data_IF_226294997463
#
_entry.id   IF_226294997463
#
_cell.length_a   1.000
_cell.length_b   1.000
_cell.length_c   1.000
_cell.angle_alpha   90.00
_cell.angle_beta   90.00
_cell.angle_gamma   90.00
#
_symmetry.space_group_name_H-M   'P 1'
#
loop_
_entity.id
_entity.type
_entity.pdbx_description
1 polymer ?
#
# COMPACT_ATOMS: atom_id res chain seq x y z
N UNK A 1 -53.50 1.83 58.53
CA UNK A 1 -54.08 1.31 57.65
C UNK A 1 -54.49 2.41 56.61
N UNK A 2 -54.08 2.11 55.29
CA UNK A 2 -54.87 2.89 53.73
C UNK A 2 -54.00 3.41 53.33
N UNK A 3 -53.21 2.72 52.32
CA UNK A 3 -52.59 3.49 51.02
C UNK A 3 -53.42 3.93 49.98
N UNK A 4 -53.53 5.10 49.31
CA UNK A 4 -53.94 5.98 48.45
C UNK A 4 -52.83 6.06 46.50
N UNK A 5 -53.46 4.42 46.01
CA UNK A 5 -52.62 4.73 44.69
C UNK A 5 -53.47 5.95 43.74
N UNK A 6 -52.92 6.93 43.39
CA UNK A 6 -53.69 7.90 42.64
C UNK A 6 -52.91 7.57 40.96
N UNK A 7 -54.23 6.20 40.28
CA UNK A 7 -54.00 5.74 39.09
C UNK A 7 -54.67 7.17 37.94
N UNK A 8 -53.38 7.95 37.04
CA UNK A 8 -53.80 8.36 36.24
C UNK A 8 -54.31 7.75 34.71
N UNK A 9 -55.49 8.01 34.60
CA UNK A 9 -56.01 7.35 33.43
C UNK A 9 -55.66 8.32 32.02
N UNK A 10 -54.87 7.79 31.62
CA UNK A 10 -54.33 8.72 30.06
C UNK A 10 -55.67 8.43 29.15
N UNK A 11 -56.20 9.45 28.94
CA UNK A 11 -56.83 9.76 27.83
C UNK A 11 -56.73 9.50 26.01
N UNK A 12 -57.24 8.39 26.01
CA UNK A 12 -57.29 8.25 24.33
C UNK A 12 -57.21 9.56 23.36
N UNK A 13 -56.21 10.07 22.55
CA UNK A 13 -56.01 11.17 21.59
C UNK A 13 -57.51 10.67 20.56
N UNK A 14 -58.32 11.60 20.39
CA UNK A 14 -59.58 11.77 19.24
C UNK A 14 -58.77 11.09 17.77
N UNK A 15 -59.58 10.39 17.13
CA UNK A 15 -59.01 9.44 15.94
C UNK A 15 -58.51 10.55 14.97
N UNK A 16 -59.10 11.87 15.04
CA UNK A 16 -59.07 13.31 14.18
C UNK A 16 -57.50 13.55 14.53
N UNK A 17 -56.90 13.89 15.78
CA UNK A 17 -55.54 14.38 15.62
C UNK A 17 -54.66 12.89 15.95
N UNK A 18 -54.81 11.77 16.07
CA UNK A 18 -53.88 10.64 15.15
C UNK A 18 -53.96 10.37 13.40
N UNK A 19 -55.12 10.53 12.71
CA UNK A 19 -54.76 11.11 11.48
C UNK A 19 -54.01 12.16 11.04
N UNK A 20 -54.48 13.33 11.63
CA UNK A 20 -53.67 14.54 11.19
C UNK A 20 -51.85 13.89 11.74
N UNK A 21 -51.47 13.59 12.89
CA UNK A 21 -50.25 13.41 13.00
C UNK A 21 -49.64 12.17 12.06
N UNK A 22 -50.28 11.31 11.83
CA UNK A 22 -49.97 10.07 10.17
C UNK A 22 -49.70 10.89 9.30
N UNK A 23 -50.84 12.06 8.83
CA UNK A 23 -50.26 12.74 6.94
C UNK A 23 -49.29 13.86 7.77
N UNK A 24 -49.23 14.54 8.58
CA UNK A 24 -47.62 15.29 9.10
C UNK A 24 -46.59 14.36 8.96
N UNK A 25 -46.57 13.23 9.60
CA UNK A 25 -45.44 12.16 9.36
C UNK A 25 -45.19 11.76 7.74
N UNK A 26 -46.22 11.36 7.74
CA UNK A 26 -45.86 11.14 5.83
C UNK A 26 -45.29 12.18 5.43
N UNK A 27 -45.39 13.41 5.43
CA UNK A 27 -45.17 15.18 4.66
C UNK A 27 -44.46 14.99 4.52
N UNK A 28 -43.53 14.87 6.02
CA UNK A 28 -41.74 15.02 6.83
C UNK A 28 -41.21 14.31 5.79
N UNK A 29 -42.08 12.47 6.05
CA UNK A 29 -40.82 11.44 5.03
C UNK A 29 -40.91 11.41 3.71
N UNK A 30 -41.86 12.64 2.81
CA UNK A 30 -42.02 12.29 1.69
C UNK A 30 -41.15 13.78 1.35
N UNK A 31 -41.40 14.47 1.93
CA UNK A 31 -39.71 16.19 2.19
C UNK A 31 -38.52 15.58 2.57
N UNK A 32 -38.32 14.31 3.75
CA UNK A 32 -37.30 13.88 3.25
C UNK A 32 -36.72 13.47 2.27
N UNK A 33 -37.59 12.64 1.53
CA UNK A 33 -37.40 11.73 0.70
C UNK A 33 -37.09 12.44 -0.68
N UNK A 34 -37.61 13.57 -0.79
CA UNK A 34 -37.38 14.45 -1.90
C UNK A 34 -36.36 15.60 -1.91
N UNK A 35 -35.86 15.79 -0.99
CA UNK A 35 -34.62 16.35 0.02
C UNK A 35 -33.35 15.69 0.08
N UNK A 36 -33.69 14.15 -0.03
CA UNK A 36 -32.76 13.15 -0.74
C UNK A 36 -32.08 13.57 -1.51
N UNK A 37 -30.61 13.85 -1.50
CA UNK A 37 -30.29 13.77 -2.93
C UNK A 37 -30.19 12.63 -3.77
N UNK A 38 -31.13 13.11 -4.86
CA UNK A 38 -31.32 11.67 -6.30
C UNK A 38 -29.83 11.11 -6.01
N UNK A 39 -29.88 9.74 -5.72
CA UNK A 39 -28.37 9.26 -6.29
C UNK A 39 -28.40 9.54 -7.94
N UNK A 40 -27.30 10.27 -8.70
CA UNK A 40 -27.48 10.44 -9.51
C UNK A 40 -26.10 8.76 -10.26
N UNK A 41 -27.10 7.98 -11.14
CA UNK A 41 -26.74 7.27 -11.17
C UNK A 41 -25.47 6.84 -11.68
N UNK A 42 -24.76 6.11 -10.79
CA UNK A 42 -22.97 6.51 -11.17
C UNK A 42 -22.85 5.72 -12.95
N UNK A 43 -21.89 6.82 -13.00
CA UNK A 43 -21.75 5.99 -14.43
C UNK A 43 -20.84 5.01 -14.40
N UNK A 44 -20.92 3.63 -14.97
CA UNK A 44 -20.35 2.89 -15.13
C UNK A 44 -18.68 2.31 -15.15
N UNK A 45 -17.80 1.56 -14.51
CA UNK A 45 -16.72 1.71 -14.77
C UNK A 45 -16.25 0.89 -16.29
N UNK A 46 -15.51 1.69 -16.84
CA UNK A 46 -15.44 0.89 -18.52
C UNK A 46 -14.00 0.60 -18.58
N UNK A 47 -13.99 -0.93 -19.12
CA UNK A 47 -12.34 -1.58 -19.07
C UNK A 47 -12.07 -1.36 -20.62
N UNK A 48 -10.93 -0.52 -20.81
CA UNK A 48 -10.56 -0.14 -22.37
C UNK A 48 -9.60 -1.83 -22.68
N UNK A 49 -10.04 -1.83 -24.30
CA UNK A 49 -9.59 -2.91 -25.02
C UNK A 49 -7.81 -2.42 -25.04
N UNK A 50 -7.21 -1.50 -25.10
CA UNK A 50 -5.93 -0.85 -25.48
C UNK A 50 -5.61 -1.46 -24.03
N UNK A 51 -4.12 -2.12 -24.18
CA UNK A 51 -3.29 -2.55 -23.52
C UNK A 51 -3.31 -4.08 -23.45
N UNK A 52 -2.34 -4.83 -22.67
CA UNK A 52 -2.85 -6.20 -22.79
C UNK A 52 -3.43 -6.77 -21.68
N UNK A 53 -4.53 -7.90 -22.52
CA UNK A 53 -5.47 -8.43 -21.77
C UNK A 53 -5.46 -9.30 -20.57
N UNK A 54 -4.04 -9.86 -20.18
CA UNK A 54 -3.56 -10.17 -19.07
C UNK A 54 -2.27 -10.05 -18.85
N UNK A 55 -1.74 -10.94 -17.59
CA UNK A 55 -0.79 -10.52 -17.07
C UNK A 55 0.64 -11.46 -17.81
N UNK A 56 0.42 -12.34 -18.63
CA UNK A 56 1.21 -13.10 -19.51
C UNK A 56 1.52 -12.39 -20.75
N UNK A 57 0.40 -12.01 -21.38
CA UNK A 57 0.26 -11.38 -22.30
C UNK A 57 1.05 -9.71 -22.19
N UNK A 58 1.03 -8.96 -21.02
CA UNK A 58 1.83 -7.78 -20.47
C UNK A 58 3.55 -7.97 -20.16
N UNK A 59 4.11 -9.33 -19.96
CA UNK A 59 5.38 -9.66 -19.90
C UNK A 59 5.85 -9.66 -21.15
N UNK A 60 4.70 -10.66 -22.03
CA UNK A 60 5.24 -10.74 -23.77
C UNK A 60 5.79 -9.58 -23.86
N UNK A 61 4.73 -8.40 -23.92
CA UNK A 61 5.06 -7.27 -24.48
C UNK A 61 6.31 -6.30 -24.57
N UNK A 62 6.17 -6.41 -22.88
CA UNK A 62 7.19 -5.69 -22.53
C UNK A 62 8.67 -6.22 -23.15
N UNK A 63 8.75 -7.74 -23.17
CA UNK A 63 9.64 -8.56 -24.06
C UNK A 63 10.19 -8.53 -25.32
N UNK A 64 9.00 -8.29 -25.75
CA UNK A 64 9.34 -8.01 -27.35
C UNK A 64 9.88 -6.80 -27.80
N UNK A 65 9.26 -5.54 -26.73
CA UNK A 65 9.77 -4.21 -26.77
C UNK A 65 11.62 -4.05 -26.24
N UNK A 66 11.81 -4.89 -25.51
CA UNK A 66 13.17 -4.99 -25.16
C UNK A 66 13.52 -5.03 -26.45
N UNK A 67 13.44 -6.80 -26.39
CA UNK A 67 14.29 -7.27 -28.04
C UNK A 67 14.64 -6.04 -29.26
N UNK A 68 13.41 -5.05 -29.36
CA UNK A 68 12.98 -4.13 -30.40
C UNK A 68 14.08 -2.98 -29.73
N UNK A 69 13.93 -2.61 -28.63
CA UNK A 69 15.12 -1.40 -28.48
C UNK A 69 16.76 -1.99 -28.08
N UNK A 70 17.28 -2.87 -27.95
CA UNK A 70 18.73 -3.07 -27.51
C UNK A 70 18.97 -2.88 -28.80
N UNK A 71 19.28 -3.53 -30.18
CA UNK A 71 19.59 -3.53 -31.24
C UNK A 71 19.59 -1.94 -31.21
N UNK A 72 18.32 -1.00 -31.29
CA UNK A 72 18.60 0.09 -31.65
C UNK A 72 19.84 1.36 -31.07
N UNK A 73 19.29 0.95 -29.75
CA UNK A 73 20.65 1.49 -28.66
C UNK A 73 22.40 1.02 -28.92
N UNK A 74 22.13 -0.40 -29.19
CA UNK A 74 23.75 -0.83 -29.59
C UNK A 74 23.93 0.01 -30.59
N UNK A 75 23.36 0.61 -31.30
CA UNK A 75 23.80 1.12 -32.95
C UNK A 75 23.99 2.94 -33.26
N UNK A 76 23.51 3.21 -31.86
CA UNK A 76 23.81 4.66 -31.60
C UNK A 76 24.06 4.76 -29.88
N UNK A 77 25.64 5.07 -30.30
CA UNK A 77 26.13 4.93 -28.88
C UNK A 77 26.68 6.34 -28.09
N UNK A 78 25.58 7.59 -28.70
CA UNK A 78 25.88 8.61 -28.14
C UNK A 78 24.37 8.94 -27.66
N UNK A 79 23.05 8.05 -28.18
CA UNK A 79 21.58 8.45 -27.64
C UNK A 79 21.25 7.49 -26.39
N UNK A 80 21.51 8.56 -25.35
CA UNK A 80 21.27 8.57 -23.78
C UNK A 80 19.37 8.05 -23.82
N UNK A 81 18.53 9.09 -24.56
CA UNK A 81 17.15 8.91 -24.76
C UNK A 81 16.57 7.01 -24.96
N UNK A 82 17.51 6.43 -25.76
CA UNK A 82 17.81 5.08 -25.97
C UNK A 82 17.38 4.32 -24.51
N UNK A 83 18.58 4.52 -24.17
CA UNK A 83 18.74 3.94 -22.66
C UNK A 83 18.10 4.14 -21.77
N UNK A 84 17.30 5.40 -21.47
CA UNK A 84 16.29 5.65 -21.05
C UNK A 84 14.62 4.86 -20.91
N UNK A 85 14.57 4.69 -22.46
CA UNK A 85 13.38 3.79 -22.78
C UNK A 85 13.63 2.44 -22.16
N UNK A 86 14.95 1.67 -22.54
CA UNK A 86 15.35 0.65 -22.08
C UNK A 86 14.90 0.47 -20.49
N UNK A 87 15.06 1.22 -19.84
CA UNK A 87 15.19 1.00 -18.11
C UNK A 87 13.72 1.76 -18.18
N UNK A 88 12.83 2.45 -18.82
CA UNK A 88 11.73 2.77 -18.81
C UNK A 88 10.85 1.17 -18.76
N UNK A 89 11.27 0.24 -19.64
CA UNK A 89 10.64 -1.17 -20.03
C UNK A 89 11.29 -2.39 -19.45
N UNK A 90 11.89 -2.02 -18.53
CA UNK A 90 12.77 -2.67 -17.36
C UNK A 90 12.03 -2.06 -16.05
N UNK A 91 11.94 -1.10 -15.70
CA UNK A 91 11.15 -0.95 -14.62
C UNK A 91 9.56 -0.84 -14.28
N UNK A 92 8.95 -1.16 -16.15
CA UNK A 92 7.81 -1.79 -15.64
C UNK A 92 7.52 -3.37 -15.92
N UNK A 93 8.57 -4.59 -16.41
CA UNK A 93 8.55 -5.81 -16.05
C UNK A 93 9.13 -5.59 -14.44
N UNK A 94 9.72 -4.66 -13.58
CA UNK A 94 10.43 -5.24 -12.24
C UNK A 94 8.57 -4.96 -11.82
N UNK A 95 8.27 -3.71 -11.81
CA UNK A 95 6.55 -3.45 -10.80
C UNK A 95 5.22 -4.46 -11.22
N UNK A 96 5.49 -5.06 -12.65
CA UNK A 96 4.91 -6.42 -12.86
C UNK A 96 4.74 -7.33 -12.11
N UNK A 97 6.33 -8.02 -12.20
CA UNK A 97 6.55 -9.12 -11.84
C UNK A 97 7.63 -9.31 -10.50
N UNK A 98 7.64 -7.80 -9.89
CA UNK A 98 8.62 -8.31 -8.54
C UNK A 98 10.00 -8.12 -9.06
N UNK A 99 10.59 -8.56 -9.66
CA UNK A 99 12.06 -8.70 -10.38
C UNK A 99 12.73 -7.70 -9.82
N UNK A 100 13.89 -8.00 -8.85
CA UNK A 100 14.88 -7.05 -8.29
C UNK A 100 15.89 -6.46 -9.08
N UNK A 101 16.01 -7.62 -10.57
CA UNK A 101 17.33 -8.28 -11.60
C UNK A 101 16.63 -7.07 -12.43
N UNK A 102 15.47 -7.18 -12.91
CA UNK A 102 14.98 -5.67 -13.56
C UNK A 102 15.14 -4.28 -12.99
N UNK A 103 15.30 -4.52 -11.82
CA UNK A 103 15.47 -3.04 -11.21
C UNK A 103 16.34 -2.31 -11.17
N UNK A 104 17.77 -3.61 -11.18
CA UNK A 104 19.26 -3.53 -11.14
C UNK A 104 19.26 -3.06 -12.36
N UNK A 105 19.62 -3.98 -13.82
CA UNK A 105 19.52 -4.09 -15.04
C UNK A 105 18.83 -1.84 -15.59
N UNK A 106 17.65 -1.76 -14.77
CA UNK A 106 16.98 -0.36 -15.12
C UNK A 106 18.28 0.65 -14.70
N UNK A 107 18.67 0.41 -13.28
CA UNK A 107 19.66 1.47 -13.12
C UNK A 107 21.06 1.24 -13.37
N UNK A 108 21.50 0.02 -13.81
CA UNK A 108 23.25 -0.40 -15.05
C UNK A 108 22.43 0.96 -16.42
N UNK A 109 21.33 0.54 -16.87
CA UNK A 109 20.86 1.68 -18.38
C UNK A 109 20.82 3.03 -17.83
N UNK A 110 20.12 3.22 -16.59
CA UNK A 110 20.28 4.47 -16.38
C UNK A 110 21.63 5.20 -16.68
N UNK A 111 22.53 4.64 -15.59
CA UNK A 111 23.94 4.67 -16.06
C UNK A 111 24.61 5.24 -16.97
N UNK A 112 24.88 3.90 -17.95
CA UNK A 112 24.91 4.38 -19.41
C UNK A 112 24.47 5.31 -19.79
N UNK A 113 23.04 6.00 -19.91
CA UNK A 113 22.38 6.69 -20.14
C UNK A 113 23.42 8.27 -19.49
N UNK A 114 23.35 8.20 -18.32
CA UNK A 114 24.49 9.62 -17.99
C UNK A 114 25.53 9.46 -18.62
N UNK A 115 25.72 8.36 -18.52
CA UNK A 115 27.68 8.70 -19.41
C UNK A 115 27.67 9.05 -20.86
N UNK A 116 26.21 8.86 -21.73
CA UNK A 116 26.56 9.26 -22.22
C UNK A 116 25.70 10.88 -22.85
N UNK A 117 25.23 11.56 -21.32
CA UNK A 117 24.22 12.64 -21.78
C UNK A 117 25.67 13.86 -21.58
N UNK A 118 25.09 14.64 -22.47
CA UNK A 118 25.75 15.94 -22.42
C UNK A 118 25.61 16.58 -20.71
N UNK A 119 26.50 16.93 -20.10
CA UNK A 119 26.40 17.77 -18.68
C UNK A 119 25.31 18.83 -18.84
N UNK A 120 24.18 18.68 -17.49
CA UNK A 120 22.91 19.47 -17.95
C UNK A 120 21.84 18.67 -18.49
N UNK A 121 22.22 17.30 -19.14
CA UNK A 121 21.24 16.96 -19.98
C UNK A 121 21.31 15.30 -19.29
N UNK A 122 20.32 14.33 -19.48
CA UNK A 122 19.91 12.72 -18.97
C UNK A 122 18.94 12.57 -18.61
N UNK A 123 18.81 11.50 -18.06
CA UNK A 123 16.93 10.82 -17.81
C UNK A 123 17.10 11.08 -16.15
N UNK A 124 17.32 12.36 -16.02
CA UNK A 124 17.09 12.65 -14.30
C UNK A 124 15.70 12.22 -13.85
N UNK A 125 14.74 12.66 -14.44
CA UNK A 125 13.14 12.19 -13.91
C UNK A 125 12.92 10.97 -14.07
N UNK A 126 13.52 9.84 -14.73
CA UNK A 126 13.59 8.26 -14.96
C UNK A 126 13.92 8.22 -13.57
N UNK A 127 15.67 8.53 -13.62
CA UNK A 127 16.26 7.73 -12.46
C UNK A 127 15.58 8.70 -10.87
N UNK A 128 14.79 9.97 -11.17
CA UNK A 128 14.08 10.23 -10.31
C UNK A 128 13.20 9.32 -9.50
N UNK A 129 12.42 8.46 -10.62
CA UNK A 129 11.27 8.02 -10.66
C UNK A 129 11.84 6.37 -10.26
N UNK A 130 12.66 5.59 -10.97
CA UNK A 130 13.38 4.46 -10.56
C UNK A 130 14.02 5.00 -8.62
N UNK A 131 14.92 5.59 -8.45
CA UNK A 131 15.60 6.03 -7.16
C UNK A 131 14.05 5.90 -5.74
N UNK A 132 12.79 6.30 -6.37
CA UNK A 132 11.51 6.32 -5.58
C UNK A 132 10.90 5.11 -5.64
N UNK A 133 11.33 4.21 -6.67
CA UNK A 133 10.48 2.44 -6.31
C UNK A 133 11.51 1.72 -5.93
N UNK A 134 12.81 2.57 -5.56
CA UNK A 134 14.01 1.95 -4.58
C UNK A 134 13.87 2.56 -3.41
N UNK A 135 13.10 3.45 -2.98
CA UNK A 135 13.14 4.41 -2.11
C UNK A 135 14.64 4.93 -1.46
N UNK A 136 15.10 5.48 -2.88
CA UNK A 136 16.48 5.80 -2.69
C UNK A 136 16.22 7.34 -2.79
N UNK A 137 15.29 8.23 -1.26
CA UNK A 137 15.09 9.26 -1.25
C UNK A 137 16.38 10.49 -1.77
N UNK A 138 17.25 10.16 -1.16
CA UNK A 138 18.41 11.36 -1.27
C UNK A 138 18.68 11.72 -2.45
N UNK A 139 18.85 10.68 -3.44
CA UNK A 139 18.90 10.32 -4.73
C UNK A 139 17.54 10.73 -6.00
N UNK A 140 16.34 10.81 -5.69
CA UNK A 140 15.84 11.01 -6.10
C UNK A 140 15.61 12.56 -6.01
N UNK A 141 15.40 13.38 -5.07
CA UNK A 141 16.28 14.90 -4.46
C UNK A 141 17.39 15.29 -5.51
N UNK A 142 18.53 14.99 -5.45
CA UNK A 142 18.67 15.27 -5.88
C UNK A 142 18.88 15.25 -7.63
N UNK A 143 18.23 14.29 -8.23
CA UNK A 143 17.45 14.25 -9.72
C UNK A 143 16.82 15.06 -10.23
N UNK A 144 15.48 15.37 -8.94
CA UNK A 144 14.68 16.53 -9.15
C UNK A 144 15.13 18.02 -9.15
N UNK A 145 16.17 17.71 -8.30
CA UNK A 145 16.88 19.50 -8.00
C UNK A 145 17.32 19.57 -9.45
N UNK A 146 18.27 18.29 -10.27
CA UNK A 146 18.71 18.64 -11.41
C UNK A 146 17.56 18.65 -12.66
N UNK A 147 16.68 18.70 -12.90
CA UNK A 147 15.46 18.93 -14.07
C UNK A 147 14.97 20.32 -13.63
N UNK A 148 15.49 20.76 -12.28
CA UNK A 148 14.73 22.59 -11.91
C UNK A 148 15.84 23.37 -12.73
N UNK A 149 17.03 22.65 -13.13
CA UNK A 149 18.14 23.42 -12.99
C UNK A 149 18.65 23.36 -14.83
N UNK A 150 17.78 22.74 -15.70
CA UNK A 150 17.64 22.51 -17.27
C UNK A 150 17.69 23.97 -17.86
N UNK A 151 18.98 24.31 -18.45
CA UNK A 151 18.97 25.06 -19.26
C UNK A 151 17.74 25.69 -20.20
N UNK A 152 17.16 24.69 -20.69
CA UNK A 152 15.64 25.09 -21.22
C UNK A 152 14.70 24.27 -20.13
N UNK A 153 13.60 25.29 -19.33
CA UNK A 153 12.72 25.04 -18.42
C UNK A 153 11.98 23.77 -18.92
N UNK A 154 11.54 22.49 -17.99
CA UNK A 154 10.96 21.40 -18.46
C UNK A 154 9.54 21.88 -18.56
N UNK A 155 9.22 21.03 -19.42
CA UNK A 155 7.89 21.53 -20.06
C UNK A 155 6.46 21.16 -18.80
N UNK A 156 5.23 21.22 -18.74
CA UNK A 156 4.18 21.67 -17.39
C UNK A 156 4.00 20.03 -16.87
N UNK A 157 4.35 19.25 -18.04
CA UNK A 157 3.99 17.91 -17.63
C UNK A 157 4.72 17.12 -16.73
N UNK A 158 6.16 17.19 -16.99
CA UNK A 158 7.81 17.32 -16.14
C UNK A 158 7.61 18.01 -14.99
N UNK A 159 7.48 19.37 -14.86
CA UNK A 159 7.00 19.46 -13.58
C UNK A 159 5.96 19.36 -12.78
N UNK A 160 5.25 18.98 -13.30
CA UNK A 160 4.24 18.18 -12.41
C UNK A 160 4.12 16.74 -11.73
N UNK A 161 4.76 16.39 -12.82
CA UNK A 161 5.13 14.75 -12.19
C UNK A 161 6.42 14.75 -11.08
N UNK A 162 7.30 15.64 -11.57
CA UNK A 162 8.58 16.05 -10.61
C UNK A 162 7.99 16.44 -9.68
N UNK A 163 7.33 17.82 -9.39
CA UNK A 163 6.51 17.96 -7.87
C UNK A 163 5.31 16.61 -7.52
N UNK A 164 4.90 15.70 -7.90
CA UNK A 164 4.21 14.18 -7.50
C UNK A 164 5.48 14.07 -7.10
N UNK A 165 6.21 14.09 -6.97
CA UNK A 165 7.99 12.96 -6.62
C UNK A 165 7.72 13.42 -5.71
N UNK A 166 7.96 15.04 -5.24
CA UNK A 166 8.25 15.83 -4.53
C UNK A 166 7.94 15.40 -2.81
N UNK A 167 6.04 15.74 -3.37
CA UNK A 167 5.40 15.02 -2.44
C UNK A 167 5.06 13.70 -1.93
N UNK A 168 5.52 12.34 -3.13
CA UNK A 168 5.98 11.11 -2.80
C UNK A 168 7.29 10.99 -1.60
N UNK A 169 8.10 11.80 -1.56
CA UNK A 169 9.78 12.03 -1.30
C UNK A 169 8.62 13.09 0.82
N UNK A 170 7.98 13.41 0.80
CA UNK A 170 7.80 14.22 1.72
C UNK A 170 7.04 13.13 2.34
N UNK A 171 5.81 12.43 1.76
CA UNK A 171 5.18 11.28 2.60
C UNK A 171 6.37 10.39 3.53
N UNK A 172 7.46 9.87 2.28
CA UNK A 172 8.37 9.22 2.96
C UNK A 172 8.94 9.57 4.18
N UNK A 173 9.36 10.87 4.30
CA UNK A 173 10.23 11.98 5.06
C UNK A 173 8.98 12.03 6.20
N UNK A 174 8.39 11.47 6.14
CA UNK A 174 7.48 11.51 7.86
C UNK A 174 6.53 12.96 7.80
N UNK A 175 6.80 14.18 6.59
CA UNK A 175 6.63 15.42 6.30
C UNK A 175 5.10 15.35 5.96
N UNK A 176 4.04 14.89 6.68
CA UNK A 176 2.25 14.39 6.02
C UNK A 176 2.03 15.53 5.48
N UNK A 177 1.99 16.91 6.31
CA UNK A 177 1.43 18.27 5.33
C UNK A 177 1.90 18.83 4.20
N UNK A 178 3.44 18.54 4.41
CA UNK A 178 3.73 18.73 2.82
C UNK A 178 3.33 17.70 2.06
N UNK A 179 3.17 16.99 2.07
CA UNK A 179 3.21 15.70 1.14
C UNK A 179 1.67 16.07 0.91
N UNK A 180 0.70 16.09 1.80
CA UNK A 180 -0.88 16.94 1.26
C UNK A 180 -1.17 18.11 0.36
N UNK A 181 -0.13 19.02 0.54
CA UNK A 181 0.04 20.13 -0.04
C UNK A 181 0.53 20.42 -1.37
N UNK A 182 1.63 19.71 -1.78
CA UNK A 182 1.94 19.03 -2.77
C UNK A 182 1.16 18.46 -3.45
N UNK A 183 0.07 17.31 -3.08
CA UNK A 183 -0.64 16.45 -4.05
C UNK A 183 -1.87 17.68 -4.31
N UNK A 184 -2.30 18.40 -3.38
CA UNK A 184 -4.02 19.26 -3.59
C UNK A 184 -3.32 20.70 -4.58
N UNK A 185 -1.80 20.91 -4.57
CA UNK A 185 -1.30 21.87 -5.53
C UNK A 185 -1.54 21.45 -6.90
N UNK A 186 -1.20 19.96 -7.08
CA UNK A 186 -1.25 19.27 -8.47
C UNK A 186 -3.06 19.37 -9.08
N UNK A 187 -4.19 19.27 -8.38
CA UNK A 187 -4.83 19.18 -8.52
C UNK A 187 -5.58 20.34 -9.21
N UNK A 188 -4.75 21.51 -8.64
CA UNK A 188 -5.26 22.95 -8.59
C UNK A 188 -5.22 23.31 -9.99
N UNK A 189 -3.88 22.49 -10.52
CA UNK A 189 -3.70 23.23 -12.12
C UNK A 189 -4.34 22.04 -13.02
N UNK A 190 -5.50 21.20 -12.67
CA UNK A 190 -5.41 20.11 -13.51
C UNK A 190 -5.20 18.81 -13.45
N UNK A 191 -3.62 18.52 -12.99
CA UNK A 191 -3.54 16.87 -12.96
C UNK A 191 -4.24 16.21 -11.97
N UNK A 192 -3.77 14.95 -12.33
CA UNK A 192 -4.77 13.59 -11.36
C UNK A 192 -4.28 12.93 -10.24
N UNK A 193 -3.63 13.86 -9.16
CA UNK A 193 -2.74 12.81 -8.47
C UNK A 193 -4.04 11.98 -7.35
N UNK A 194 -5.14 11.83 -7.57
CA UNK A 194 -5.87 10.88 -6.92
C UNK A 194 -5.71 9.60 -6.71
N UNK A 195 -4.72 9.05 -7.38
CA UNK A 195 -3.91 7.48 -6.61
C UNK A 195 -3.02 7.84 -5.61
N UNK A 196 -2.02 9.23 -5.87
CA UNK A 196 -1.54 9.44 -4.62
C UNK A 196 -1.86 9.51 -3.35
N UNK A 197 -3.50 10.69 -3.43
CA UNK A 197 -3.94 11.24 -2.49
C UNK A 197 -4.85 10.00 -1.93
N UNK A 198 -5.25 8.48 -2.91
CA UNK A 198 -5.89 7.76 -1.88
C UNK A 198 -4.85 6.86 -1.02
N UNK A 199 -3.29 6.66 -1.58
CA UNK A 199 -2.55 6.04 -0.85
C UNK A 199 -1.92 6.63 0.76
N UNK A 200 -2.27 8.02 0.03
CA UNK A 200 -1.75 9.24 1.41
C UNK A 200 -2.89 9.09 2.74
N UNK A 201 -4.44 9.25 1.93
CA UNK A 201 -5.39 9.21 2.81
C UNK A 201 -5.81 8.19 3.64
N UNK A 202 -5.44 6.62 2.91
CA UNK A 202 -5.14 6.02 3.49
C UNK A 202 -4.56 5.24 4.53
N UNK A 203 -3.52 5.90 4.73
CA UNK A 203 -2.37 5.84 6.04
C UNK A 203 -2.84 6.88 6.99
N UNK A 204 -3.59 7.95 6.84
CA UNK A 204 -3.92 9.33 7.35
C UNK A 204 -4.88 9.39 8.11
N UNK A 205 -5.77 8.73 8.19
CA UNK A 205 -7.03 7.68 8.40
C UNK A 205 -8.36 8.32 8.29
N UNK A 206 -7.87 8.63 6.50
CA UNK A 206 -9.19 8.56 5.89
C UNK A 206 -9.41 8.01 4.71
N UNK A 207 -9.46 6.43 5.31
CA UNK A 207 -9.82 5.55 3.65
C UNK A 207 -11.20 5.91 3.15
N UNK A 208 -12.51 6.41 3.88
CA UNK A 208 -13.53 6.67 2.84
C UNK A 208 -13.31 7.87 2.09
N UNK A 209 -12.29 8.51 2.05
CA UNK A 209 -11.65 9.78 0.90
C UNK A 209 -10.51 9.01 0.03
N UNK A 210 -9.81 8.24 0.04
CA UNK A 210 -9.06 7.18 0.11
C UNK A 210 -9.78 6.38 -1.26
N UNK A 211 -10.89 6.19 -0.85
CA UNK A 211 -11.65 4.98 -1.64
C UNK A 211 -12.59 6.00 -2.69
N UNK A 212 -13.31 7.04 -2.48
CA UNK A 212 -13.71 8.06 -3.20
C UNK A 212 -12.35 8.53 -4.13
N UNK A 213 -11.64 9.00 -3.79
CA UNK A 213 -10.58 9.34 -4.84
C UNK A 213 -10.15 8.30 -6.40
N UNK A 214 -9.92 6.83 -5.60
CA UNK A 214 -9.81 5.82 -6.41
C UNK A 214 -10.91 5.12 -7.12
N UNK A 215 -12.38 5.74 -6.93
CA UNK A 215 -13.60 5.61 -7.61
C UNK A 215 -13.63 6.74 -8.63
N UNK A 216 -13.01 8.19 -8.33
CA UNK A 216 -12.14 9.48 -9.74
C UNK A 216 -11.32 8.86 -10.57
N UNK A 217 -10.91 8.24 -10.49
CA UNK A 217 -9.77 7.44 -11.08
C UNK A 217 -10.64 6.59 -11.91
N UNK A 218 -11.48 5.19 -11.85
CA UNK A 218 -11.92 4.18 -12.19
C UNK A 218 -12.81 4.62 -13.43
N UNK A 219 -13.50 6.26 -12.83
CA UNK A 219 -14.41 7.19 -13.61
C UNK A 219 -14.12 7.94 -14.60
N UNK A 220 -12.84 8.20 -14.72
CA UNK A 220 -12.62 9.21 -15.58
C UNK A 220 -12.27 8.94 -17.16
N UNK A 221 -11.99 7.70 -17.32
CA UNK A 221 -12.15 7.40 -18.84
C UNK A 221 -11.92 6.00 -19.03
N UNK A 222 -12.00 5.06 -20.37
CA UNK A 222 -11.44 4.40 -20.71
C UNK A 222 -10.05 3.73 -20.14
N UNK A 223 -9.76 2.96 -18.77
CA UNK A 223 -8.59 2.10 -18.21
C UNK A 223 -8.42 1.13 -18.77
N UNK A 224 -6.99 0.72 -19.16
CA UNK A 224 -6.68 -0.43 -19.08
C UNK A 224 -6.62 -1.48 -18.18
N UNK A 225 -6.98 -2.61 -18.49
CA UNK A 225 -7.64 -3.57 -17.21
C UNK A 225 -6.43 -3.73 -16.43
N UNK A 226 -5.30 -3.89 -16.61
CA UNK A 226 -3.75 -3.53 -15.62
C UNK A 226 -4.04 -2.81 -14.73
N UNK A 227 -4.16 -1.49 -15.93
CA UNK A 227 -4.52 -0.37 -14.44
C UNK A 227 -5.46 -0.31 -13.49
N UNK A 228 -6.63 -1.03 -14.05
CA UNK A 228 -7.65 -1.21 -12.96
C UNK A 228 -7.47 -2.56 -11.92
N UNK A 229 -7.00 -3.34 -12.36
CA UNK A 229 -6.62 -4.56 -11.55
C UNK A 229 -5.87 -3.82 -10.17
N UNK A 230 -4.58 -3.00 -10.79
CA UNK A 230 -3.99 -2.11 -9.74
C UNK A 230 -4.96 -1.38 -8.80
N UNK A 231 -5.89 -0.29 -9.46
CA UNK A 231 -6.49 0.15 -8.25
C UNK A 231 -7.63 -0.49 -7.01
N UNK A 232 -7.83 -1.96 -7.79
CA UNK A 232 -8.44 -3.01 -7.18
C UNK A 232 -7.68 -2.98 -6.08
N UNK A 233 -6.47 -3.64 -6.67
CA UNK A 233 -5.69 -4.04 -5.33
C UNK A 233 -5.49 -3.07 -4.05
N UNK A 234 -5.26 -1.71 -4.96
CA UNK A 234 -5.15 -0.56 -3.79
C UNK A 234 -6.45 -0.63 -2.77
N UNK A 235 -7.39 -0.56 -3.51
CA UNK A 235 -8.88 -0.82 -2.93
C UNK A 235 -8.81 -1.99 -2.23
N UNK A 236 -8.72 -2.86 -1.92
CA UNK A 236 -8.93 -4.46 -0.93
C UNK A 236 -7.45 -4.10 -0.23
N UNK A 237 -6.56 -3.46 -0.36
CA UNK A 237 -5.58 -3.46 0.73
C UNK A 237 -6.10 -1.88 1.57
N UNK A 238 -6.72 -1.32 1.42
CA UNK A 238 -7.95 0.19 1.91
C UNK A 238 -8.71 -1.64 2.82
N UNK A 239 -9.47 -1.36 2.37
CA UNK A 239 -10.44 -2.31 3.34
C UNK A 239 -9.95 -3.57 4.01
N UNK A 240 -8.88 -3.75 3.70
CA UNK A 240 -8.05 -4.95 4.75
C UNK A 240 -7.31 -4.14 6.22
N UNK A 241 -7.18 -3.00 5.75
CA UNK A 241 -6.67 -2.46 7.14
C UNK A 241 -7.73 -2.16 7.68
N UNK A 242 -8.79 -1.63 6.90
CA UNK A 242 -10.25 -0.95 8.25
C UNK A 242 -10.66 -2.25 8.49
N UNK A 243 -9.90 -3.47 8.37
CA UNK A 243 -10.48 -4.48 8.40
C UNK A 243 -11.85 -5.40 8.01
N UNK A 244 -12.04 -4.50 7.14
CA UNK A 244 -13.55 -5.21 6.42
C UNK A 244 -13.25 -6.06 5.35
N UNK A 245 -12.98 -7.74 5.85
CA UNK A 245 -11.87 -8.48 4.78
C UNK A 245 -13.32 -9.05 3.88
N UNK A 246 -14.53 -8.61 3.98
CA UNK A 246 -15.61 -9.26 2.33
C UNK A 246 -15.53 -7.93 1.78
N UNK A 247 -15.27 -7.03 1.50
CA UNK A 247 -14.92 -5.73 0.47
C UNK A 247 -13.25 -6.06 0.23
N UNK A 248 -12.40 -6.32 1.04
CA UNK A 248 -11.19 -6.79 0.79
C UNK A 248 -10.97 -7.66 -0.40
N UNK A 249 -11.54 -9.32 0.02
CA UNK A 249 -11.88 -10.16 -1.15
C UNK A 249 -12.51 -9.78 -2.69
N UNK A 250 -13.79 -8.87 -2.04
CA UNK A 250 -14.53 -8.57 -3.08
C UNK A 250 -13.25 -7.83 -4.26
N UNK A 251 -12.87 -6.80 -4.01
CA UNK A 251 -11.88 -6.30 -4.50
C UNK A 251 -10.97 -6.74 -5.32
N UNK A 252 -10.19 -7.72 -4.65
CA UNK A 252 -9.10 -8.77 -4.95
C UNK A 252 -9.88 -9.58 -6.01
N UNK A 253 -10.98 -10.60 -5.98
CA UNK A 253 -11.26 -10.78 -7.08
C UNK A 253 -11.90 -9.92 -7.97
N UNK A 254 -11.97 -8.51 -8.22
CA UNK A 254 -12.49 -7.33 -9.17
C UNK A 254 -11.28 -7.09 -9.97
N UNK A 255 -10.04 -7.21 -9.42
CA UNK A 255 -8.60 -7.31 -9.55
C UNK A 255 -8.20 -8.64 -10.81
N UNK A 256 -8.86 -10.03 -9.99
CA UNK A 256 -8.59 -10.94 -10.51
C UNK A 256 -9.39 -11.32 -12.44
N UNK A 257 -10.40 -10.83 -12.21
CA UNK A 257 -11.41 -10.71 -13.34
C UNK A 257 -10.42 -9.38 -14.41
N UNK A 258 -10.45 -8.15 -14.06
CA UNK A 258 -9.47 -7.30 -14.64
C UNK A 258 -8.61 -7.56 -15.60
N UNK A 259 -7.26 -8.53 -14.46
CA UNK A 259 -6.28 -8.50 -15.54
C UNK A 259 -5.71 -9.99 -14.51
N UNK A 260 -6.28 -11.12 -15.56
CA UNK A 260 -6.03 -12.42 -15.49
C UNK A 260 -4.91 -12.63 -15.17
N UNK A 261 -4.45 -13.82 -14.26
CA UNK A 261 -3.53 -14.73 -14.89
C UNK A 261 -1.87 -13.80 -13.77
N UNK A 262 -2.34 -12.51 -13.19
CA UNK A 262 -1.62 -12.06 -12.36
C UNK A 262 -1.13 -12.38 -10.71
N UNK A 263 0.01 -12.93 -10.58
CA UNK A 263 0.61 -13.49 -9.45
C UNK A 263 0.54 -12.55 -8.58
N UNK A 264 0.58 -11.34 -7.90
CA UNK A 264 0.47 -10.54 -6.75
C UNK A 264 -1.13 -11.10 -6.40
N UNK A 265 -1.94 -10.56 -7.66
CA UNK A 265 -3.48 -10.72 -7.20
C UNK A 265 -3.97 -12.03 -6.72
N UNK A 266 -3.27 -13.22 -7.13
CA UNK A 266 -3.26 -14.37 -6.48
C UNK A 266 -3.18 -14.80 -4.85
N UNK A 267 -1.71 -14.16 -4.80
CA UNK A 267 -0.83 -13.79 -3.61
C UNK A 267 -1.93 -12.50 -2.55
N UNK A 268 -2.59 -11.87 -2.91
CA UNK A 268 -3.55 -11.62 -2.04
C UNK A 268 -4.99 -12.86 -1.81
N UNK A 269 -5.08 -13.19 -2.65
CA UNK A 269 -6.46 -14.10 -2.20
C UNK A 269 -6.03 -15.02 -1.74
N UNK A 270 -4.80 -15.88 -1.81
CA UNK A 270 -4.35 -16.67 -1.13
C UNK A 270 -3.85 -16.50 0.24
N UNK A 271 -3.32 -15.08 0.20
CA UNK A 271 -3.65 -14.33 2.17
C UNK A 271 -5.32 -14.13 2.26
N UNK A 272 -6.26 -14.18 1.90
CA UNK A 272 -7.34 -14.13 2.35
C UNK A 272 -7.58 -14.99 2.96
N UNK A 273 -7.62 -16.61 1.96
CA UNK A 273 -7.88 -17.85 2.40
C UNK A 273 -7.00 -18.03 4.17
N UNK A 274 -5.88 -17.38 4.47
CA UNK A 274 -5.09 -17.99 5.10
C UNK A 274 -5.92 -17.13 6.72
N UNK A 275 -6.03 -15.77 6.55
CA UNK A 275 -6.79 -14.90 7.36
C UNK A 275 -7.95 -15.52 8.25
N UNK A 276 -8.82 -16.02 6.56
CA UNK A 276 -10.08 -17.03 7.10
C UNK A 276 -10.09 -18.54 8.02
N UNK A 277 -8.43 -18.70 8.49
CA UNK A 277 -8.66 -20.05 8.84
C UNK A 277 -8.64 -21.31 7.88
N UNK A 278 -8.35 -21.05 6.34
CA UNK A 278 -8.40 -21.89 5.25
C UNK A 278 -7.01 -22.38 4.75
N UNK A 279 -6.24 -22.65 5.78
CA UNK A 279 -5.09 -22.79 6.05
C UNK A 279 -4.42 -23.65 5.36
N UNK A 280 -4.82 -25.36 4.98
CA UNK A 280 -4.56 -26.06 3.73
C UNK A 280 -4.72 -25.30 2.27
N UNK A 281 -5.63 -24.54 2.13
CA UNK A 281 -6.32 -24.20 1.07
C UNK A 281 -5.15 -22.86 0.45
N UNK A 282 -4.53 -22.10 1.62
CA UNK A 282 -4.03 -21.11 1.46
C UNK A 282 -2.45 -21.52 1.34
N UNK A 283 -2.19 -22.76 1.69
CA UNK A 283 -0.62 -23.14 1.75
C UNK A 283 -0.80 -23.96 0.01
N UNK A 284 -1.28 -24.87 -0.58
CA UNK A 284 -1.63 -24.68 -1.47
C UNK A 284 -1.55 -23.98 -2.68
N UNK A 285 -2.15 -22.90 -2.69
CA UNK A 285 -2.23 -21.18 -3.48
C UNK A 285 -0.89 -20.81 -3.37
N UNK A 286 -0.16 -20.79 -2.53
CA UNK A 286 1.34 -20.37 -2.19
C UNK A 286 1.99 -20.98 -2.56
N UNK A 287 1.90 -21.91 -2.08
CA UNK A 287 3.04 -23.12 -3.08
C UNK A 287 3.23 -23.37 -4.63
N UNK A 288 1.87 -23.43 -5.19
CA UNK A 288 1.75 -22.92 -6.42
C UNK A 288 2.16 -21.83 -7.42
N UNK A 289 1.92 -20.65 -6.38
CA UNK A 289 2.66 -19.26 -6.75
C UNK A 289 4.09 -19.63 -6.66
N UNK A 290 4.76 -19.96 -5.42
CA UNK A 290 6.30 -19.76 -5.08
C UNK A 290 6.78 -20.91 -6.12
N UNK A 291 6.16 -21.73 -7.18
CA UNK A 291 6.82 -22.43 -8.33
C UNK A 291 7.11 -21.77 -9.34
N UNK A 292 5.99 -20.55 -9.94
CA UNK A 292 6.61 -19.99 -10.76
C UNK A 292 6.82 -18.34 -10.54
N UNK A 293 6.84 -17.81 -9.38
CA UNK A 293 7.61 -16.53 -8.78
C UNK A 293 8.50 -16.44 -7.92
N UNK A 294 9.55 -16.25 -7.88
CA UNK A 294 10.56 -16.45 -7.07
C UNK A 294 10.70 -15.16 -5.75
N UNK A 295 9.44 -14.48 -5.64
CA UNK A 295 9.42 -13.70 -4.63
C UNK A 295 9.49 -14.18 -3.17
N UNK A 296 10.42 -13.81 -2.17
CA UNK A 296 10.33 -14.36 -0.99
C UNK A 296 9.21 -14.30 0.10
N UNK A 297 8.80 -13.29 -0.04
CA UNK A 297 7.32 -13.03 0.83
C UNK A 297 5.94 -14.21 0.24
N UNK A 298 6.18 -15.18 -0.55
CA UNK A 298 5.47 -16.00 -1.08
C UNK A 298 6.02 -17.19 0.23
N UNK A 299 7.19 -17.13 0.22
CA UNK A 299 7.71 -18.44 1.24
C UNK A 299 7.88 -18.18 2.63
N UNK A 300 8.09 -17.20 2.61
CA UNK A 300 7.62 -16.38 4.21
C UNK A 300 6.26 -16.66 4.56
N UNK A 301 4.93 -16.79 3.87
CA UNK A 301 3.68 -17.08 4.20
C UNK A 301 3.20 -18.07 4.01
N UNK A 302 4.06 -19.12 3.31
CA UNK A 302 3.99 -20.95 3.31
C UNK A 302 4.73 -20.99 5.08
N UNK A 303 5.69 -20.10 5.19
CA UNK A 303 6.42 -20.47 6.57
C UNK A 303 5.26 -20.16 7.72
N UNK A 304 5.06 -19.17 7.67
CA UNK A 304 4.35 -18.10 9.06
C UNK A 304 3.20 -19.41 8.83
N UNK A 305 2.22 -19.78 7.96
CA UNK A 305 0.98 -20.48 7.62
C UNK A 305 1.71 -22.21 8.64
N UNK A 306 2.44 -22.83 8.38
CA UNK A 306 3.07 -23.83 8.49
C UNK A 306 3.14 -24.10 10.37
N UNK A 307 4.03 -22.35 10.51
CA UNK A 307 4.10 -21.98 12.37
C UNK A 307 2.68 -22.29 12.83
N UNK A 308 1.90 -21.15 12.27
CA UNK A 308 0.40 -21.18 12.86
C UNK A 308 -0.35 -22.74 13.33
N UNK A 309 0.11 -23.78 12.12
CA UNK A 309 -0.01 -25.40 12.78
C UNK A 309 0.66 -26.01 13.36
N UNK A 310 1.70 -25.60 13.85
CA UNK A 310 2.38 -25.91 14.90
C UNK A 310 4.00 -27.21 14.18
N UNK A 311 3.59 -27.10 12.64
CA UNK A 311 4.83 -28.05 11.77
C UNK A 311 6.04 -26.90 12.09
N UNK A 312 6.81 -27.25 12.95
CA UNK A 312 7.82 -26.28 12.96
C UNK A 312 9.13 -26.30 11.98
N UNK A 313 9.35 -27.98 11.71
CA UNK A 313 10.11 -28.37 10.36
C UNK A 313 9.90 -27.64 8.91
N UNK A 314 8.66 -27.65 9.31
CA UNK A 314 8.44 -27.08 7.09
C UNK A 314 8.29 -25.55 7.73
N UNK A 315 8.05 -24.84 8.79
CA UNK A 315 8.42 -23.44 9.41
C UNK A 315 10.01 -23.10 9.24
N UNK A 316 10.89 -23.78 9.54
CA UNK A 316 12.48 -23.89 9.20
C UNK A 316 12.70 -23.94 7.59
N UNK A 317 12.24 -24.82 7.27
CA UNK A 317 12.66 -25.13 5.49
C UNK A 317 12.18 -24.18 4.54
N UNK A 318 10.72 -23.14 5.17
CA UNK A 318 10.29 -22.40 4.00
C UNK A 318 10.82 -20.78 4.34
N UNK A 319 11.48 -20.64 5.57
CA UNK A 319 11.65 -19.91 6.48
C UNK A 319 13.22 -19.76 5.76
N UNK A 320 14.07 -20.64 5.76
CA UNK A 320 15.46 -20.58 5.15
C UNK A 320 15.39 -20.19 3.58
N UNK A 321 14.33 -20.64 2.92
CA UNK A 321 14.13 -20.29 1.52
C UNK A 321 13.86 -19.11 1.01
N UNK A 322 13.24 -18.45 2.47
CA UNK A 322 12.96 -16.78 1.89
C UNK A 322 13.77 -15.86 2.65
N UNK A 323 14.43 -16.53 3.80
CA UNK A 323 16.34 -15.98 3.87
C UNK A 323 17.21 -15.98 2.30
N UNK A 324 17.39 -16.46 2.19
CA UNK A 324 18.18 -16.95 1.15
C UNK A 324 17.67 -15.87 -0.05
N UNK A 325 16.01 -15.57 -0.63
CA UNK A 325 16.22 -14.70 -1.06
C UNK A 325 16.12 -13.29 -0.91
N UNK A 326 15.81 -13.31 0.26
CA UNK A 326 15.78 -11.63 1.07
C UNK A 326 17.45 -11.48 1.25
N UNK A 327 18.93 -12.43 1.10
CA UNK A 327 20.37 -11.82 1.12
C UNK A 327 20.43 -11.86 -0.43
N UNK A 328 19.85 -12.26 -1.11
CA UNK A 328 19.96 -11.36 -2.51
C UNK A 328 19.51 -10.46 -2.94
N UNK A 329 18.42 -10.25 -2.55
CA UNK A 329 17.98 -8.53 -2.79
C UNK A 329 18.22 -7.36 -1.93
N UNK A 330 18.87 -7.83 -0.79
CA UNK A 330 19.33 -6.85 -0.18
C UNK A 330 21.18 -6.68 -0.65
N UNK A 331 21.75 -7.95 -1.08
CA UNK A 331 22.76 -7.40 -2.03
C UNK A 331 23.04 -6.76 -3.29
N UNK A 332 21.40 -6.89 -3.96
CA UNK A 332 21.16 -6.54 -5.15
C UNK A 332 20.79 -5.36 -4.44
N UNK A 333 19.98 -4.68 -4.15
CA UNK A 333 19.22 -3.60 -3.89
C UNK A 333 18.51 -3.17 -3.02
N UNK A 334 19.46 -2.76 -1.46
CA UNK A 334 19.23 -3.17 0.05
C UNK A 334 18.01 -1.84 0.61
N UNK A 335 18.28 -0.55 -0.27
CA UNK A 335 16.87 0.32 0.39
C UNK A 335 15.43 -0.10 -0.27
N UNK A 336 15.74 -0.94 -1.10
CA UNK A 336 13.94 -1.64 -1.63
C UNK A 336 13.88 -2.64 -1.08
N UNK A 337 14.49 -3.76 -0.35
CA UNK A 337 14.46 -5.19 0.37
C UNK A 337 13.82 -4.56 1.91
N UNK A 338 14.69 -3.81 2.34
CA UNK A 338 15.01 -3.64 3.91
C UNK A 338 13.94 -3.80 4.69
N UNK A 339 12.64 -2.73 3.85
CA UNK A 339 11.18 -3.57 4.85
C UNK A 339 10.54 -4.67 5.03
N UNK A 340 10.71 -5.59 4.27
CA UNK A 340 10.32 -6.59 3.99
C UNK A 340 11.39 -7.43 4.46
N UNK A 341 12.72 -7.34 4.37
CA UNK A 341 13.58 -7.94 5.54
C UNK A 341 13.38 -7.39 6.63
N UNK A 342 12.76 -6.44 7.23
CA UNK A 342 12.63 -6.85 8.95
C UNK A 342 11.56 -7.65 9.30
N UNK A 343 9.84 -7.24 8.07
CA UNK A 343 9.67 -8.45 8.64
C UNK A 343 9.87 -9.72 8.83
N UNK A 344 10.82 -10.42 7.84
CA UNK A 344 11.14 -11.79 8.19
C UNK A 344 12.19 -12.12 8.97
N UNK A 345 12.81 -11.12 9.43
CA UNK A 345 13.64 -11.11 10.38
C UNK A 345 13.13 -11.34 11.76
N UNK A 346 11.86 -10.10 11.63
CA UNK A 346 10.89 -10.49 13.08
C UNK A 346 10.15 -11.65 13.21
N UNK A 347 9.97 -11.69 11.88
CA UNK A 347 8.90 -13.38 11.94
C UNK A 347 9.94 -14.73 12.30
N UNK A 348 10.98 -14.38 11.62
CA UNK A 348 12.17 -15.80 11.21
C UNK A 348 12.91 -16.08 11.45
N UNK A 349 13.16 -14.87 11.96
CA UNK A 349 14.66 -14.31 11.96
C UNK A 349 15.52 -14.57 13.12
N UNK A 350 16.34 -12.94 13.25
CA UNK A 350 17.19 -12.72 14.79
C UNK A 350 16.51 -11.61 15.39
N UNK A 351 16.33 -11.37 16.31
CA UNK A 351 15.58 -10.10 17.05
C UNK A 351 16.72 -9.16 16.60
N UNK A 352 17.98 -9.32 16.67
CA UNK A 352 19.29 -8.50 16.82
C UNK A 352 19.63 -8.21 15.01
N UNK A 353 19.24 -9.44 14.39
CA UNK A 353 19.50 -8.48 12.49
C UNK A 353 18.25 -7.60 12.12
N UNK A 354 16.91 -8.15 12.68
CA UNK A 354 15.41 -7.15 12.27
C UNK A 354 16.16 -5.80 13.11
N UNK A 355 16.46 -5.55 14.46
CA UNK A 355 16.65 -4.30 15.03
C UNK A 355 17.76 -3.65 13.90
N UNK A 356 18.49 -4.36 13.47
CA UNK A 356 20.16 -3.52 12.11
C UNK A 356 19.07 -2.85 10.92
N UNK A 357 18.32 -4.18 10.43
CA UNK A 357 17.42 -3.68 9.37
C UNK A 357 16.87 -1.88 9.63
N UNK A 358 16.05 -2.72 10.74
CA UNK A 358 14.97 -1.64 10.46
C UNK A 358 15.62 -0.08 10.91
N UNK A 359 16.41 0.08 12.06
CA UNK A 359 17.66 0.98 12.03
C UNK A 359 17.93 2.03 10.74
N UNK A 360 18.45 0.95 9.63
CA UNK A 360 18.90 1.64 8.28
C UNK A 360 17.94 2.03 8.06
N UNK A 361 16.39 0.90 7.94
CA UNK A 361 15.06 1.42 6.91
C UNK A 361 14.37 2.72 7.27
N UNK A 362 14.44 3.05 8.49
CA UNK A 362 13.72 3.80 9.42
C UNK A 362 14.70 5.40 9.43
N UNK A 363 15.66 5.13 9.27
CA UNK A 363 16.34 6.09 9.08
C UNK A 363 16.79 6.78 6.99
N UNK A 364 16.50 6.17 6.54
CA UNK A 364 16.30 6.17 5.25
C UNK A 364 14.68 6.98 4.99
N UNK A 365 13.98 6.43 5.11
CA UNK A 365 12.83 6.55 4.78
C UNK A 365 11.97 7.17 6.31
N UNK A 366 11.86 8.40 7.13
CA UNK A 366 11.41 7.85 8.79
C UNK A 366 9.88 8.46 8.20
N UNK A 367 9.33 7.34 8.44
CA UNK A 367 7.58 7.95 8.35
C UNK A 367 6.55 6.56 9.32
N UNK A 368 5.85 6.43 9.17
CA UNK A 368 4.82 5.63 10.47
C UNK A 368 5.23 4.10 9.85
N UNK A 369 4.99 3.51 8.79
CA UNK A 369 5.14 1.88 8.66
C UNK A 369 7.07 1.86 9.14
N UNK A 370 8.07 2.55 8.72
CA UNK A 370 9.30 2.23 8.92
C UNK A 370 9.34 2.04 10.56
N UNK A 371 8.70 3.39 11.29
CA UNK A 371 8.53 3.46 12.98
C UNK A 371 8.13 2.43 13.56
N UNK A 372 6.98 1.95 13.13
CA UNK A 372 5.97 0.85 13.38
C UNK A 372 7.02 -0.51 13.32
N UNK A 373 7.66 -0.96 12.14
CA UNK A 373 8.61 -1.86 12.02
C UNK A 373 9.91 -2.01 13.09
N UNK A 374 10.21 -0.66 13.27
CA UNK A 374 11.60 -0.18 13.96
C UNK A 374 10.97 -0.98 15.70
N UNK A 375 9.96 0.05 15.93
CA UNK A 375 9.12 -0.30 17.21
C UNK A 375 8.99 -1.75 17.33
N UNK A 376 8.58 -2.57 16.70
CA UNK A 376 8.34 -3.94 16.94
C UNK A 376 9.87 -4.55 16.65
N UNK A 377 10.61 -4.35 15.97
CA UNK A 377 12.27 -4.86 16.11
C UNK A 377 12.96 -4.11 17.97
N UNK A 378 12.24 -3.05 18.33
CA UNK A 378 13.05 -2.79 19.86
C UNK A 378 12.54 -3.50 21.05
N UNK A 379 11.06 -4.34 20.67
CA UNK A 379 10.37 -4.81 21.03
C UNK A 379 10.97 -6.33 21.31
N UNK A 380 11.12 -6.88 20.28
CA UNK A 380 12.07 -8.07 20.24
C UNK A 380 13.34 -8.11 20.75
N UNK A 381 14.08 -6.77 20.69
CA UNK A 381 15.24 -6.68 21.86
C UNK A 381 15.14 -6.48 23.30
N UNK A 382 14.06 -6.16 23.76
CA UNK A 382 13.99 -6.25 24.97
C UNK A 382 14.08 -4.63 25.71
N UNK A 383 13.35 -3.51 24.59
CA UNK A 383 13.79 -2.21 24.74
C UNK A 383 12.70 -1.52 24.29
N UNK A 384 11.52 -1.96 25.43
CA UNK A 384 10.32 -1.56 25.08
C UNK A 384 10.00 0.14 25.22
N UNK A 385 10.79 0.71 25.75
CA UNK A 385 10.98 1.86 26.72
C UNK A 385 11.81 2.85 25.16
N UNK A 386 12.24 2.14 24.44
CA UNK A 386 12.55 3.39 23.20
C UNK A 386 11.78 2.61 22.23
N UNK A 387 11.07 1.80 22.48
CA UNK A 387 9.72 1.29 21.02
C UNK A 387 8.95 2.60 21.43
N UNK A 388 8.35 3.06 22.65
CA UNK A 388 7.55 3.85 22.96
C UNK A 388 7.91 5.29 22.89
N UNK A 389 9.31 5.46 22.71
CA UNK A 389 9.87 6.79 21.84
C UNK A 389 9.40 7.41 20.48
N UNK A 390 9.37 6.41 19.81
CA UNK A 390 9.45 6.14 18.32
C UNK A 390 8.40 6.43 17.93
N UNK A 391 7.08 4.92 18.53
CA UNK A 391 5.90 5.41 18.17
C UNK A 391 5.16 6.18 18.78
N UNK A 392 5.02 6.90 19.83
CA UNK A 392 4.92 8.35 20.40
C UNK A 392 5.09 9.28 19.55
N UNK A 393 6.18 9.49 18.39
CA UNK A 393 6.60 10.37 17.90
C UNK A 393 5.55 10.03 16.71
N UNK A 394 5.09 8.85 16.00
CA UNK A 394 4.01 8.45 14.65
C UNK A 394 2.61 8.74 15.25
N UNK A 395 2.35 8.73 17.08
CA UNK A 395 0.58 8.87 17.21
C UNK A 395 0.73 10.55 17.80
N UNK A 396 1.51 11.56 17.22
CA UNK A 396 2.09 12.67 17.08
C UNK A 396 1.46 13.26 16.00
N UNK A 397 1.45 12.37 15.21
CA UNK A 397 1.76 12.57 13.65
C UNK A 397 0.62 12.35 13.16
N UNK A 398 -0.18 12.73 11.33
CA UNK A 398 -0.81 12.30 10.78
C UNK A 398 -1.33 11.10 10.45
N UNK A 399 -0.26 10.45 10.41
CA UNK A 399 -0.27 8.58 10.66
C UNK A 399 -1.31 7.86 11.17
N UNK A 400 -1.70 7.23 10.78
CA UNK A 400 -3.19 6.19 11.32
C UNK A 400 -3.12 4.71 11.37
N UNK A 401 -2.41 3.66 12.19
CA UNK A 401 -3.00 2.93 11.62
C UNK A 401 -2.80 1.89 12.87
N UNK A 402 -3.51 0.28 12.66
CA UNK A 402 -3.92 -0.45 13.84
C UNK A 402 -2.31 -0.79 14.83
N UNK A 403 -1.61 -0.68 13.68
CA UNK A 403 -0.09 -1.27 13.89
C UNK A 403 0.58 -0.89 14.77
N UNK A 404 0.51 0.42 14.73
CA UNK A 404 1.12 1.51 15.45
C UNK A 404 0.39 1.28 17.10
N UNK A 405 -0.49 1.48 17.63
CA UNK A 405 -1.27 0.75 18.52
C UNK A 405 -0.89 -0.10 19.26
N UNK A 406 -0.72 -1.33 18.31
CA UNK A 406 -0.43 -3.04 18.44
C UNK A 406 0.92 -2.73 19.18
N UNK A 407 1.80 -2.07 18.63
CA UNK A 407 3.01 -1.55 19.49
C UNK A 407 3.23 -0.63 20.67
N UNK A 408 2.23 0.16 20.75
CA UNK A 408 2.28 1.08 22.20
C UNK A 408 2.04 0.02 23.44
N UNK A 409 0.70 -0.86 22.86
CA UNK A 409 0.26 -1.40 23.84
C UNK A 409 1.19 -2.71 24.16
N UNK A 410 1.73 -3.31 23.45
CA UNK A 410 2.84 -4.05 23.57
C UNK A 410 3.81 -3.56 24.65
N UNK A 411 4.63 -2.17 24.31
CA UNK A 411 5.56 -1.75 25.03
C UNK A 411 4.97 -1.34 26.28
N UNK A 412 4.07 -0.87 26.11
CA UNK A 412 3.40 -0.37 27.67
C UNK A 412 3.22 -1.35 28.75
N UNK A 413 2.70 -2.52 28.18
CA UNK A 413 2.28 -4.11 28.70
C UNK A 413 4.10 -4.55 29.07
N UNK A 414 4.93 -4.53 28.61
CA UNK A 414 6.19 -4.77 28.87
C UNK A 414 7.15 -3.79 30.11
N UNK A 415 6.18 -2.81 30.14
CA UNK A 415 6.79 -1.93 31.30
C UNK A 415 5.26 -2.14 32.57
N UNK A 416 4.73 -3.24 32.21
CA UNK A 416 3.93 -2.63 33.71
C UNK A 416 2.71 -1.77 33.41
N UNK A 417 2.87 -1.20 33.00
CA UNK A 417 1.60 -0.39 32.37
C UNK A 417 0.30 -0.93 31.69
N UNK A 418 -0.56 -1.50 32.71
CA UNK A 418 -1.33 -2.26 32.01
C UNK A 418 -2.45 -1.24 31.22
N UNK A 419 -2.84 -0.24 32.19
CA UNK A 419 -4.32 0.50 31.67
C UNK A 419 -3.65 1.40 30.25
N UNK A 420 -2.58 1.56 30.05
CA UNK A 420 -2.10 2.69 29.10
C UNK A 420 -1.88 1.50 27.62
N UNK A 421 -1.52 0.07 28.08
CA UNK A 421 -1.70 -0.99 27.02
C UNK A 421 -3.24 -1.37 26.45
N UNK A 422 -4.23 -1.34 27.71
CA UNK A 422 -5.55 -2.06 26.74
C UNK A 422 -6.26 -0.90 26.38
N UNK A 423 -5.85 0.80 26.65
CA UNK A 423 -5.98 1.71 25.70
C UNK A 423 -5.80 2.38 24.51
N UNK A 424 -4.43 1.42 23.99
CA UNK A 424 -3.78 1.35 22.86
C UNK A 424 -4.43 0.42 22.37
N UNK A 425 -4.84 -0.98 22.55
CA UNK A 425 -5.69 -2.13 22.05
C UNK A 425 -6.91 -1.62 21.47
N UNK A 426 -7.90 -0.96 22.46
CA UNK A 426 -8.88 -0.36 22.10
C UNK A 426 -9.04 0.65 21.00
N UNK A 427 -7.70 1.10 20.38
CA UNK A 427 -7.47 2.42 19.75
C UNK A 427 -7.52 1.71 18.41
N UNK A 428 -6.23 0.42 18.40
CA UNK A 428 -5.90 -0.44 17.43
C UNK A 428 -7.22 -1.15 16.73
N UNK A 429 -8.33 -1.60 18.08
CA UNK A 429 -9.53 -2.22 17.45
C UNK A 429 -10.87 -1.50 16.70
N UNK A 430 -10.64 0.08 16.87
CA UNK A 430 -11.38 1.14 16.53
C UNK A 430 -10.94 1.47 15.22
N UNK A 431 -9.90 1.27 15.03
CA UNK A 431 -9.18 1.40 13.41
C UNK A 431 -9.17 -0.31 12.84
N UNK A 432 -9.08 -0.98 13.41
CA UNK A 432 -9.52 -2.70 12.35
C UNK A 432 -9.78 -3.58 13.84
N UNK A 433 -11.50 -3.71 13.66
CA UNK A 433 -11.68 -5.03 14.83
C UNK A 433 -11.17 -6.38 14.33
N UNK A 434 -9.98 -6.46 13.45
CA UNK A 434 -9.42 -8.02 13.25
C UNK A 434 -8.19 -7.67 13.71
N UNK A 435 -7.96 -6.29 14.62
CA UNK A 435 -5.92 -6.13 14.52
C UNK A 435 -5.65 -6.93 15.89
N UNK A 436 -6.67 -7.60 16.87
CA UNK A 436 -5.86 -8.70 17.86
C UNK A 436 -6.41 -10.31 17.09
N UNK A 437 -6.67 -10.36 16.12
CA UNK A 437 -7.06 -11.75 15.78
C UNK A 437 -5.59 -12.69 15.17
N UNK A 438 -5.58 -14.08 15.89
CA UNK A 438 -4.52 -13.99 16.00
C UNK A 438 -3.66 -14.65 14.17
N UNK A 439 -5.01 -14.99 13.40
CA UNK A 439 -4.21 -14.98 12.35
C UNK A 439 -4.07 -13.45 11.64
N UNK A 440 -4.08 -12.18 11.71
CA UNK A 440 -3.44 -11.06 11.89
C UNK A 440 -1.44 -11.32 11.00
N UNK A 441 -1.41 -12.14 11.66
CA UNK A 441 -0.03 -12.49 12.15
C UNK A 441 0.34 -13.23 10.31
N UNK A 442 -0.45 -13.74 9.94
CA UNK A 442 -0.24 -14.35 8.62
C UNK A 442 -0.73 -13.38 7.70
N UNK A 443 -0.53 -12.05 7.85
CA UNK A 443 -0.47 -10.92 6.74
C UNK A 443 0.96 -10.70 5.93
N UNK A 444 1.48 -10.78 4.78
CA UNK A 444 2.42 -11.00 4.07
C UNK A 444 2.36 -10.13 2.77
N UNK A 445 0.99 -9.33 2.37
CA UNK A 445 1.08 -8.17 1.55
C UNK A 445 -0.30 -7.30 1.72
N UNK A 446 0.12 -5.57 1.43
CA UNK A 446 -1.07 -5.02 1.97
C UNK A 446 -0.86 -4.48 3.28
N UNK A 447 0.61 -4.62 3.82
CA UNK A 447 0.82 -3.33 4.94
C UNK A 447 1.70 -1.97 4.53
#
# INVERSE_FOLDING_TARGET
MRDAHLTLAARPLPVRALAGLLVAALAVFALARWLEPRAIPERPIRQSSAGPPSYAAAVRDIDRKLTGLRPLADARTDDWLMQERIAHQLMQRARLTGSFRDYADAQATLDRGFAMATPGAGPHLTQAALALSLHRLALAERMLDAVDHYAVPAEAEVRAGADAMRGDIALYRGRYAAAEQAYLALSKIGDRPDQRLAIFWSVTGRPDDALAALRRVERAGLTPGQALAQLALLRGTIELRRGDWDAADAAFADAARRFPGWWLTAAYQAQMLALRGRLPEATRAFEALAQRNDDPALRDAIAGIYRARGDYARTELWAERAARGWDERLRLLPEAALGHAVEHELAFGTPARALALARQDFANRPHGATAIALGWALIANNRPAEALRVIDAVNRSSWQSAEQHLVAARAHGLLGQSEAADAEQDRALGLNPHALDPNATLLWYGH
#
